data_IF_452128270875
#
_entry.id   IF_452128270875
#
_cell.length_a   1.000
_cell.length_b   1.000
_cell.length_c   1.000
_cell.angle_alpha   90.00
_cell.angle_beta   90.00
_cell.angle_gamma   90.00
#
_symmetry.space_group_name_H-M   'P 1'
#
loop_
_entity.id
_entity.type
_entity.pdbx_description
1 polymer ?
#
# COMPACT_ATOMS: atom_id res chain seq x y z
N UNK A 1 0.34 0.08 15.28
CA UNK A 1 -0.52 -0.07 14.87
C UNK A 1 -1.13 -1.71 14.34
N UNK A 2 -2.22 -2.16 14.73
CA UNK A 2 -2.27 -3.66 13.92
C UNK A 2 -3.11 -3.35 12.99
N UNK A 3 -3.05 -4.48 12.05
CA UNK A 3 -3.36 -4.76 10.79
C UNK A 3 -4.49 -5.71 10.77
N UNK A 4 -5.42 -5.85 10.45
CA UNK A 4 -6.49 -7.01 10.14
C UNK A 4 -5.82 -8.18 9.73
N UNK A 5 -5.55 -9.33 9.79
CA UNK A 5 -5.19 -10.38 8.70
C UNK A 5 -5.37 -10.46 7.46
N UNK A 6 -6.97 -10.36 7.51
CA UNK A 6 -7.71 -10.23 5.82
C UNK A 6 -7.15 -8.57 4.99
N UNK A 7 -7.12 -7.38 5.51
CA UNK A 7 -6.25 -6.65 5.24
C UNK A 7 -4.80 -6.80 4.29
N UNK A 8 -4.28 -7.55 5.64
CA UNK A 8 -2.71 -7.66 5.51
C UNK A 8 -2.73 -8.75 3.95
N UNK A 9 -3.38 -9.75 4.20
CA UNK A 9 -3.43 -10.81 2.94
C UNK A 9 -3.56 -9.58 1.65
N UNK A 10 -4.73 -8.78 1.48
CA UNK A 10 -5.18 -8.45 0.22
C UNK A 10 -4.11 -7.40 -0.19
N UNK A 11 -3.32 -7.07 0.72
CA UNK A 11 -2.13 -5.59 0.38
C UNK A 11 -1.22 -6.72 0.07
N UNK A 12 -0.54 -7.61 0.77
CA UNK A 12 0.45 -8.60 -0.07
C UNK A 12 0.27 -9.40 -1.11
N UNK A 13 -1.45 -9.54 -1.57
CA UNK A 13 -1.29 -10.42 -2.66
C UNK A 13 -1.47 -9.41 -4.14
N UNK A 14 -1.71 -7.85 -3.73
CA UNK A 14 -1.32 -6.94 -4.48
C UNK A 14 -0.22 -6.58 -4.60
N UNK A 15 0.28 -6.36 -3.36
CA UNK A 15 1.92 -6.03 -3.69
C UNK A 15 2.75 -7.27 -4.23
N UNK A 16 2.43 -8.45 -4.30
CA UNK A 16 3.04 -9.65 -5.20
C UNK A 16 2.75 -9.77 -6.64
N UNK A 17 1.79 -9.01 -7.26
CA UNK A 17 1.31 -8.92 -8.80
C UNK A 17 1.88 -7.36 -9.36
N UNK A 18 1.94 -6.08 -8.80
CA UNK A 18 3.12 -5.24 -8.90
C UNK A 18 3.78 -4.07 -7.87
N UNK A 19 3.93 -3.22 -8.09
CA UNK A 19 4.36 -2.32 -7.70
C UNK A 19 3.16 -1.32 -7.15
N UNK A 20 2.83 -1.39 -5.66
CA UNK A 20 1.78 -0.95 -5.83
C UNK A 20 1.92 0.71 -4.92
N UNK A 21 1.30 2.08 -5.51
CA UNK A 21 1.03 3.39 -5.62
C UNK A 21 0.65 3.59 -4.20
N UNK A 22 0.87 4.99 -3.55
CA UNK A 22 -0.19 5.29 -2.78
C UNK A 22 -1.54 5.13 -3.05
N UNK A 23 -2.24 5.93 -3.76
CA UNK A 23 -3.09 5.42 -4.55
C UNK A 23 -4.06 3.58 -4.00
N UNK A 24 -3.33 2.87 -5.16
CA UNK A 24 -4.04 1.61 -4.15
C UNK A 24 -3.68 0.94 -2.92
N UNK A 25 -3.20 1.72 -1.92
CA UNK A 25 -3.37 1.77 -0.64
C UNK A 25 -4.42 2.31 -0.26
N UNK A 26 -4.53 3.53 -0.83
CA UNK A 26 -5.80 4.18 -0.19
C UNK A 26 -6.99 3.71 -0.78
N UNK A 27 -7.00 3.18 -1.89
CA UNK A 27 -8.55 2.61 -2.38
C UNK A 27 -8.18 1.05 -1.88
N UNK A 28 -7.89 0.39 -1.46
CA UNK A 28 -7.88 -1.32 -0.71
C UNK A 28 -8.40 -0.76 1.17
N UNK A 29 -7.17 -0.41 1.40
CA UNK A 29 -7.49 -0.06 3.14
C UNK A 29 -8.85 0.79 3.39
N UNK A 30 -9.32 1.71 2.13
CA UNK A 30 -10.76 2.54 2.63
C UNK A 30 -11.68 1.64 2.06
N UNK A 31 -11.73 0.56 1.03
CA UNK A 31 -12.50 -0.22 0.31
C UNK A 31 -12.77 -1.08 2.08
N UNK A 32 -11.44 -1.77 2.61
CA UNK A 32 -11.65 -2.93 3.70
C UNK A 32 -12.32 -2.33 5.00
N UNK A 33 -11.71 -1.09 5.38
CA UNK A 33 -11.96 -0.27 6.16
C UNK A 33 -13.55 0.49 6.13
N UNK A 34 -13.86 1.10 5.14
CA UNK A 34 -14.75 1.95 5.50
C UNK A 34 -14.57 3.49 4.44
N UNK A 35 -15.23 4.22 3.89
CA UNK A 35 -15.33 4.90 3.16
C UNK A 35 -14.77 6.28 3.96
N UNK A 36 -14.77 6.61 5.32
CA UNK A 36 -14.43 7.31 6.30
C UNK A 36 -12.58 6.94 6.63
N UNK A 37 -12.40 6.47 6.42
CA UNK A 37 -10.74 5.99 6.35
C UNK A 37 -9.77 7.11 5.58
N UNK A 38 -9.22 7.85 6.60
CA UNK A 38 -8.63 8.84 6.80
C UNK A 38 -6.88 8.43 6.34
N UNK A 39 -5.93 9.57 5.08
CA UNK A 39 -4.87 9.47 4.85
C UNK A 39 -3.86 8.74 5.57
N UNK A 40 -3.59 9.41 6.98
CA UNK A 40 -3.44 9.32 8.50
C UNK A 40 -3.50 7.62 8.52
N UNK A 41 -3.96 7.04 8.51
CA UNK A 41 -4.79 5.63 8.96
C UNK A 41 -4.23 4.77 7.57
N UNK A 42 -4.04 5.15 6.40
CA UNK A 42 -3.62 5.06 4.70
C UNK A 42 -2.33 4.45 5.03
N UNK A 43 -1.48 5.55 5.95
CA UNK A 43 -0.04 6.27 5.89
C UNK A 43 0.56 5.09 7.46
N UNK A 44 -0.46 5.33 8.53
CA UNK A 44 -0.17 4.27 9.80
C UNK A 44 -0.16 2.30 8.85
N UNK A 45 -0.92 2.10 8.29
CA UNK A 45 -1.14 0.82 7.49
C UNK A 45 -0.04 0.44 6.54
N UNK A 46 0.44 1.88 5.76
CA UNK A 46 2.18 2.02 4.84
C UNK A 46 3.10 1.54 5.77
N UNK A 47 3.18 2.49 6.66
CA UNK A 47 3.98 2.34 7.91
C UNK A 47 4.41 0.81 8.64
N UNK A 48 3.48 0.47 8.64
CA UNK A 48 3.22 -0.50 9.53
C UNK A 48 3.77 -2.06 8.32
N UNK A 49 3.65 -2.03 7.50
CA UNK A 49 4.30 -2.86 6.57
C UNK A 49 5.63 -2.54 6.26
N UNK A 50 6.05 -1.50 6.23
CA UNK A 50 7.45 -1.67 6.26
C UNK A 50 8.34 -1.97 7.67
N UNK A 51 7.68 -1.20 8.83
CA UNK A 51 8.41 -1.47 10.11
C UNK A 51 8.15 -3.00 10.22
N UNK A 52 7.41 -3.83 9.58
CA UNK A 52 7.75 -5.54 9.78
C UNK A 52 8.38 -6.32 8.74
N UNK A 53 8.59 -5.16 7.93
CA UNK A 53 9.68 -5.77 6.94
C UNK A 53 9.17 -6.42 5.66
N UNK A 54 7.61 -6.14 5.63
CA UNK A 54 6.68 -7.11 4.65
C UNK A 54 6.78 -6.13 2.86
N UNK A 55 7.44 -4.96 2.79
CA UNK A 55 7.82 -4.40 1.79
C UNK A 55 8.65 -3.15 2.03
N UNK A 56 9.32 -2.97 0.86
CA UNK A 56 10.25 -1.86 0.54
C UNK A 56 9.93 -0.53 0.18
N UNK A 57 10.08 0.62 0.11
CA UNK A 57 9.51 1.69 -0.38
C UNK A 57 10.77 1.79 -1.29
N UNK A 58 10.14 2.14 -2.73
CA UNK A 58 10.85 2.85 -3.89
C UNK A 58 9.78 3.88 -4.67
N UNK A 59 10.05 3.69 -6.15
CA UNK A 59 9.46 4.78 -6.48
C UNK A 59 10.02 4.33 -8.55
N UNK A 60 9.21 4.80 -9.25
CA UNK A 60 9.33 4.71 -10.67
C UNK A 60 10.62 5.33 -10.92
N UNK A 61 11.37 4.35 -11.80
CA UNK A 61 12.64 4.37 -12.19
C UNK A 61 13.01 4.59 -13.70
N UNK A 62 14.16 5.35 -14.36
CA UNK A 62 14.20 4.87 -15.66
C UNK A 62 15.52 4.18 -15.96
N UNK A 63 15.47 2.52 -15.35
CA UNK A 63 16.22 1.74 -15.24
C UNK A 63 15.34 0.70 -16.64
N UNK A 64 15.80 -0.75 -16.58
CA UNK A 64 16.18 -1.51 -17.15
C UNK A 64 14.35 -2.37 -16.61
N UNK A 65 14.18 -2.25 -15.45
CA UNK A 65 13.43 -3.25 -14.32
C UNK A 65 11.96 -1.93 -14.37
N UNK A 66 12.21 -0.42 -14.63
CA UNK A 66 10.97 0.56 -14.23
C UNK A 66 11.01 0.92 -12.83
N UNK A 67 11.76 0.50 -11.43
CA UNK A 67 11.69 0.96 -10.59
C UNK A 67 12.75 0.77 -9.65
N UNK A 68 12.94 1.44 -8.62
CA UNK A 68 14.07 1.32 -7.66
C UNK A 68 13.52 1.59 -6.30
N UNK A 69 14.60 1.02 -5.81
CA UNK A 69 14.36 0.54 -3.57
C UNK A 69 14.81 1.85 -3.95
N UNK A 70 14.62 2.93 -2.42
CA UNK A 70 14.84 4.14 -1.98
C UNK A 70 16.05 3.94 -0.96
N UNK A 71 16.94 4.30 -0.85
CA UNK A 71 18.36 4.50 0.21
C UNK A 71 18.13 5.51 1.08
N UNK A 72 16.85 4.84 1.66
CA UNK A 72 16.31 5.90 3.29
C UNK A 72 15.76 4.98 4.30
N UNK A 73 15.80 5.62 5.22
CA UNK A 73 14.85 4.82 6.02
C UNK A 73 13.42 4.96 6.28
N UNK A 74 12.81 4.05 7.17
CA UNK A 74 11.53 4.66 7.28
C UNK A 74 11.12 5.77 7.76
N UNK A 75 11.78 6.24 8.07
CA UNK A 75 11.26 7.93 8.72
C UNK A 75 11.22 8.80 7.50
N UNK A 76 12.33 8.86 6.94
CA UNK A 76 12.46 9.62 5.86
C UNK A 76 11.90 9.49 4.46
N UNK A 77 11.15 7.86 4.30
CA UNK A 77 10.90 7.36 3.40
C UNK A 77 9.06 8.27 4.07
N UNK A 78 8.37 8.17 4.70
CA UNK A 78 7.18 7.95 5.10
C UNK A 78 6.87 9.86 4.51
N UNK A 79 8.04 10.80 4.97
CA UNK A 79 7.77 11.95 4.67
C UNK A 79 7.93 12.26 3.83
N UNK A 80 8.57 11.42 2.46
CA UNK A 80 8.68 11.85 1.29
C UNK A 80 7.39 11.40 0.92
N UNK A 81 6.80 10.49 1.50
CA UNK A 81 5.55 10.33 1.35
C UNK A 81 4.31 11.52 1.36
N UNK A 82 4.63 11.80 2.68
CA UNK A 82 3.68 12.71 2.73
C UNK A 82 3.50 14.09 2.39
N UNK A 83 5.10 14.97 2.03
CA UNK A 83 5.48 16.16 2.08
C UNK A 83 5.35 16.09 0.33
N UNK A 84 6.00 15.01 -0.35
CA UNK A 84 7.18 14.98 -1.62
C UNK A 84 8.44 14.52 -1.85
N UNK A 85 8.46 14.43 -3.14
CA UNK A 85 10.01 13.76 -3.24
C UNK A 85 10.19 14.46 -4.76
N UNK A 86 11.74 14.86 -5.20
CA UNK A 86 11.78 15.12 -6.39
C UNK A 86 10.77 16.14 -6.76
N UNK A 87 10.34 15.85 -8.36
CA UNK A 87 9.27 16.79 -8.52
C UNK A 87 8.03 15.97 -8.35
N UNK A 88 7.67 15.27 -7.81
CA UNK A 88 6.60 14.32 -7.10
C UNK A 88 6.21 14.81 -6.41
N UNK A 89 4.93 15.28 -5.76
CA UNK A 89 3.96 15.71 -5.07
C UNK A 89 3.53 14.37 -4.11
N UNK A 90 3.98 15.04 -2.97
CA UNK A 90 3.07 14.15 -1.53
C UNK A 90 1.98 14.07 -0.71
N UNK A 91 1.18 13.70 0.12
CA UNK A 91 -0.25 13.11 -0.07
C UNK A 91 -0.79 14.76 0.72
N UNK A 92 0.37 14.93 1.71
CA UNK A 92 0.05 16.55 2.30
C UNK A 92 -0.63 17.88 1.47
N UNK A 93 0.04 17.45 0.22
CA UNK A 93 -0.90 18.80 -0.89
C UNK A 93 -1.97 18.23 -1.64
N UNK A 94 -2.62 17.62 -1.59
CA UNK A 94 -3.79 16.60 -1.69
C UNK A 94 -4.97 17.65 -1.00
N UNK A 95 -6.04 18.40 -2.46
CA UNK A 95 -6.93 19.03 -1.45
C UNK A 95 -8.04 18.66 -1.21
N UNK A 96 -8.63 17.57 -2.48
CA UNK A 96 -9.64 16.33 -1.84
C UNK A 96 -8.91 14.92 -2.13
N UNK A 97 -9.57 13.74 -1.82
CA UNK A 97 -9.19 12.31 -1.70
C UNK A 97 -9.19 12.03 -3.22
N UNK A 98 -9.71 12.49 -4.24
CA UNK A 98 -9.70 12.23 -5.74
C UNK A 98 -8.18 12.59 -5.83
N UNK A 99 -7.83 13.84 -5.38
CA UNK A 99 -6.39 13.97 -5.73
C UNK A 99 -4.94 13.59 -5.37
N UNK A 100 -5.07 12.06 -4.19
CA UNK A 100 -4.12 11.85 -4.27
C UNK A 100 -3.89 10.58 -5.30
N UNK A 101 -4.88 10.55 -6.48
CA UNK A 101 -4.43 9.73 -7.14
C UNK A 101 -3.19 10.32 -8.55
N UNK A 102 -2.93 11.32 -7.99
CA UNK A 102 -1.91 12.04 -7.79
C UNK A 102 -0.38 12.13 -7.61
N UNK A 103 -0.66 11.36 -6.46
CA UNK A 103 1.08 11.40 -5.76
C UNK A 103 1.49 10.49 -6.15
N UNK A 104 2.28 9.88 -6.96
CA UNK A 104 3.00 9.03 -8.06
C UNK A 104 3.86 9.16 -7.00
N UNK A 105 4.80 9.90 -6.29
CA UNK A 105 5.96 10.09 -5.30
C UNK A 105 6.42 8.56 -5.06
N UNK A 106 5.41 7.33 -4.70
CA UNK A 106 6.36 6.22 -4.21
C UNK A 106 5.22 4.82 -4.42
N UNK A 107 6.20 4.25 -4.78
CA UNK A 107 5.53 2.90 -5.15
C UNK A 107 5.80 1.61 -4.50
N UNK A 108 5.63 0.88 -3.36
CA UNK A 108 5.94 -0.57 -2.72
C UNK A 108 6.32 -1.15 -3.51
N UNK A 109 6.91 -2.05 -3.03
CA UNK A 109 7.08 -3.70 -3.71
C UNK A 109 7.02 -4.75 -2.56
N UNK A 110 7.03 -5.82 -3.14
CA UNK A 110 7.22 -6.86 -1.70
C UNK A 110 8.31 -7.07 -1.58
N UNK A 111 9.01 -7.87 -0.34
CA UNK A 111 9.53 -7.96 0.08
C UNK A 111 9.72 -9.68 0.19
N UNK A 112 10.72 -10.47 -0.20
CA UNK A 112 11.43 -12.00 0.57
C UNK A 112 10.55 -12.84 1.79
N UNK A 113 10.03 -11.62 2.78
CA UNK A 113 9.30 -11.48 3.74
C UNK A 113 7.83 -11.53 3.43
N UNK A 114 7.14 -10.60 3.24
CA UNK A 114 6.08 -10.23 2.69
C UNK A 114 5.70 -11.51 1.88
N UNK A 115 6.32 -11.95 0.58
CA UNK A 115 5.73 -13.22 -0.32
C UNK A 115 5.87 -14.33 0.98
N UNK A 116 6.71 -14.95 1.95
CA UNK A 116 6.23 -15.90 2.88
C UNK A 116 5.13 -15.78 3.56
N UNK A 117 4.92 -14.24 4.11
CA UNK A 117 3.27 -14.05 4.68
C UNK A 117 3.13 -14.47 4.01
N UNK A 118 2.35 -14.20 2.62
CA UNK A 118 1.47 -14.01 2.21
C UNK A 118 1.08 -15.96 1.61
N UNK A 119 2.26 -16.66 1.52
CA UNK A 119 1.82 -17.58 1.96
C UNK A 119 1.69 -18.95 2.71
N UNK A 120 1.94 -17.64 3.97
CA UNK A 120 1.44 -18.36 5.03
C UNK A 120 -0.37 -18.38 5.17
N UNK A 121 -0.68 -17.10 4.90
CA UNK A 121 -2.32 -16.42 5.06
C UNK A 121 -2.81 -17.01 3.86
N UNK A 122 -2.59 -17.29 2.83
CA UNK A 122 -3.01 -17.99 2.18
C UNK A 122 -3.11 -19.68 2.00
N UNK A 123 -2.00 -20.36 2.90
CA UNK A 123 -2.28 -21.55 3.49
C UNK A 123 -2.96 -22.01 4.43
N UNK A 124 -3.56 -20.97 5.37
CA UNK A 124 -4.65 -20.56 6.19
C UNK A 124 -6.11 -20.84 5.50
N UNK A 125 -5.72 -20.65 4.14
CA UNK A 125 -7.17 -20.43 3.67
C UNK A 125 -7.88 -19.26 2.81
N UNK A 126 -7.14 -18.28 3.27
CA UNK A 126 -6.84 -16.73 2.66
C UNK A 126 -7.29 -16.73 1.33
N UNK A 127 -8.36 -16.01 0.57
CA UNK A 127 -8.47 -15.67 -0.86
C UNK A 127 -8.92 -14.49 -0.88
N UNK A 128 -8.35 -13.99 -2.58
CA UNK A 128 -9.12 -12.50 -2.65
C UNK A 128 -10.70 -12.85 -2.45
N UNK A 129 -11.51 -14.00 -2.64
CA UNK A 129 -12.93 -14.23 -2.85
C UNK A 129 -13.49 -14.19 -1.77
N UNK A 130 -12.74 -14.78 -0.35
CA UNK A 130 -12.83 -14.77 0.47
C UNK A 130 -12.50 -13.87 1.66
N UNK A 131 -11.70 -13.42 1.53
CA UNK A 131 -11.21 -12.19 2.29
C UNK A 131 -11.63 -10.60 1.89
N UNK A 132 -12.88 -10.60 2.45
CA UNK A 132 -13.58 -9.36 2.11
C UNK A 132 -13.69 -8.40 2.96
N UNK A 133 -13.16 -7.11 3.14
CA UNK A 133 -13.51 -6.49 4.28
C UNK A 133 -15.33 -5.92 4.54
N UNK A 134 -15.44 -5.54 5.70
CA UNK A 134 -16.84 -4.95 6.16
C UNK A 134 -17.52 -4.02 4.99
N UNK A 135 -16.97 -3.62 4.56
CA UNK A 135 -17.52 -2.55 3.97
C UNK A 135 -17.40 -2.71 2.10
N UNK A 136 -16.50 -3.69 1.96
CA UNK A 136 -16.60 -3.91 0.29
C UNK A 136 -17.71 -4.74 0.17
N UNK A 137 -18.52 -4.03 -0.85
CA UNK A 137 -19.76 -5.06 -1.26
C UNK A 137 -19.43 -5.52 -2.36
N UNK A 138 -20.06 -6.71 -2.23
CA UNK A 138 -19.67 -8.14 -3.19
C UNK A 138 -20.26 -7.66 -4.66
N UNK A 139 -20.38 -6.34 -4.89
CA UNK A 139 -21.19 -5.43 -6.22
C UNK A 139 -20.11 -4.66 -6.82
N UNK A 140 -18.55 -4.63 -6.61
CA UNK A 140 -17.68 -4.14 -7.28
C UNK A 140 -17.06 -4.50 -8.72
N UNK A 141 -17.16 -6.23 -8.39
CA UNK A 141 -17.33 -6.65 -9.71
C UNK A 141 -18.55 -6.39 -10.95
N UNK A 142 -18.20 -5.08 -12.02
CA UNK A 142 -18.76 -4.70 -12.50
C UNK A 142 -18.11 -3.43 -13.51
#
# INVERSE_FOLDING_TARGET
>A
MNVEEGLEFRLLDELDDDWMPLWGFVAMVSGFRGWNTTIDTVAGVIRWFAESGLMAFGALANNDVGWEEWDADIDESMRRIAEGHGTSQGYLLATKREDLVWCEVFRANITEKGERRLAELEAKGMTWDNTIGPFETRSGLR
#
